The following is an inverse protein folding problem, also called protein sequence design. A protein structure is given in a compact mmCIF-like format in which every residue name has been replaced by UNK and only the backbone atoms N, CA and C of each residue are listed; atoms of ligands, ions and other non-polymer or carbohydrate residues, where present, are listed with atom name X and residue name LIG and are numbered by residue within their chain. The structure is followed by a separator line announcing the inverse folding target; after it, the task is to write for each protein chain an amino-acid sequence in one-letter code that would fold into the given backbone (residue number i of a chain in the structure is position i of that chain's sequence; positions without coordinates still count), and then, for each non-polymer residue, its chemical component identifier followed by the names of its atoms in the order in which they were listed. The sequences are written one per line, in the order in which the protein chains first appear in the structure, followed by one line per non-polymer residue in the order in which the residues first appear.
data_IF_239001368008
#
_entry.id   IF_239001368008
#
_cell.length_a   1.000
_cell.length_b   1.000
_cell.length_c   1.000
_cell.angle_alpha   90.00
_cell.angle_beta   90.00
_cell.angle_gamma   90.00
#
_symmetry.space_group_name_H-M   'P 1'
#
loop_
_entity.id
_entity.type
_entity.pdbx_description
1 polymer ?
#
# COMPACT_ATOMS: atom_id res chain seq x y z
N UNK A 1 -42.56 -43.33 51.90
CA UNK A 1 -41.23 -44.16 51.45
C UNK A 1 -40.13 -42.92 51.00
N UNK A 2 -39.32 -42.71 52.10
CA UNK A 2 -38.49 -42.61 53.19
C UNK A 2 -38.40 -41.90 54.00
N UNK A 3 -39.08 -41.46 55.42
CA UNK A 3 -38.11 -40.57 56.48
C UNK A 3 -37.01 -41.14 56.64
N UNK A 4 -36.14 -40.44 57.66
CA UNK A 4 -36.08 -39.14 58.82
C UNK A 4 -35.03 -38.43 58.78
N UNK A 5 -35.18 -37.24 59.16
CA UNK A 5 -35.65 -36.22 60.48
C UNK A 5 -34.08 -36.37 61.43
N UNK A 6 -34.29 -35.11 61.80
CA UNK A 6 -33.68 -34.98 62.60
C UNK A 6 -32.42 -33.73 62.84
N UNK A 7 -32.12 -32.50 63.35
CA UNK A 7 -33.10 -31.50 64.28
C UNK A 7 -32.49 -30.17 64.60
N UNK A 8 -33.43 -29.26 64.50
CA UNK A 8 -32.97 -27.96 65.20
C UNK A 8 -32.71 -28.14 66.64
N UNK A 9 -31.73 -26.94 66.87
CA UNK A 9 -31.82 -25.90 68.30
C UNK A 9 -30.88 -25.12 68.24
N UNK A 10 -31.22 -23.61 68.13
CA UNK A 10 -30.66 -22.82 68.94
C UNK A 10 -29.01 -22.13 68.94
N UNK A 11 -29.05 -20.89 69.14
CA UNK A 11 -28.59 -19.32 69.46
C UNK A 11 -27.68 -19.49 69.88
N UNK A 12 -27.65 -18.06 69.85
CA UNK A 12 -26.61 -17.62 70.72
C UNK A 12 -25.17 -17.26 70.56
N UNK A 13 -25.18 -15.34 70.21
CA UNK A 13 -24.11 -14.37 70.72
C UNK A 13 -22.57 -14.97 71.50
N UNK A 14 -21.49 -14.58 70.73
CA UNK A 14 -20.67 -12.79 71.44
C UNK A 14 -19.41 -12.81 70.08
N UNK A 15 -18.98 -11.68 70.45
CA UNK A 15 -17.76 -11.46 70.31
C UNK A 15 -16.34 -11.27 69.62
N UNK A 16 -16.77 -10.57 68.67
CA UNK A 16 -15.31 -9.86 67.57
C UNK A 16 -13.94 -10.54 69.01
N UNK A 17 -12.91 -11.10 67.91
CA UNK A 17 -11.80 -10.89 68.49
C UNK A 17 -11.16 -10.06 67.50
N UNK A 18 -10.19 -8.94 67.81
CA UNK A 18 -9.05 -8.28 67.24
C UNK A 18 -7.68 -9.02 67.79
N UNK A 19 -7.02 -9.77 66.78
CA UNK A 19 -6.09 -9.74 66.78
C UNK A 19 -4.36 -9.44 66.04
N UNK A 20 -3.85 -8.72 66.71
CA UNK A 20 -3.07 -7.82 66.16
C UNK A 20 -1.90 -8.02 65.13
N UNK A 21 -1.70 -6.68 64.46
CA UNK A 21 -1.05 -6.62 63.57
C UNK A 21 0.86 -6.73 64.41
N UNK A 22 1.40 -8.09 63.78
CA UNK A 22 2.43 -7.92 63.48
C UNK A 22 3.39 -7.28 62.04
N UNK A 23 4.15 -6.12 62.58
CA UNK A 23 4.86 -5.54 61.59
C UNK A 23 5.92 -6.75 61.25
N UNK A 24 5.88 -7.10 60.45
CA UNK A 24 6.82 -7.81 59.24
C UNK A 24 8.14 -6.85 58.83
N UNK A 25 9.32 -6.12 59.31
CA UNK A 25 10.18 -5.23 58.30
C UNK A 25 10.51 -6.40 57.41
N UNK A 26 10.12 -5.88 56.07
CA UNK A 26 10.58 -6.80 54.94
C UNK A 26 11.80 -5.84 54.41
N UNK A 27 13.12 -6.22 54.31
CA UNK A 27 14.32 -5.08 54.05
C UNK A 27 13.99 -4.99 52.00
N UNK A 28 13.74 -4.04 51.73
CA UNK A 28 13.61 -3.54 50.67
C UNK A 28 15.12 -3.26 50.02
N UNK A 29 15.57 -4.89 49.44
CA UNK A 29 16.78 -4.64 48.64
C UNK A 29 16.58 -4.05 47.21
N UNK A 30 16.98 -3.20 46.93
CA UNK A 30 17.35 -2.57 45.48
C UNK A 30 17.32 -3.38 44.53
N UNK A 31 16.81 -3.05 43.17
CA UNK A 31 16.57 -3.67 41.78
C UNK A 31 15.87 -4.69 41.61
N UNK A 32 14.32 -4.50 41.24
CA UNK A 32 13.63 -4.97 40.64
C UNK A 32 14.12 -4.22 38.94
N UNK A 33 14.92 -4.91 38.36
CA UNK A 33 15.02 -4.59 35.95
C UNK A 33 13.80 -5.66 36.12
N UNK A 34 12.80 -5.18 35.52
CA UNK A 34 12.08 -5.82 34.73
C UNK A 34 12.48 -7.08 34.13
N UNK A 35 12.58 -8.50 34.02
CA UNK A 35 13.40 -9.45 33.60
C UNK A 35 12.30 -10.08 32.21
N UNK A 36 12.61 -9.51 31.08
CA UNK A 36 11.92 -9.38 29.81
C UNK A 36 11.80 -11.26 29.60
N UNK A 37 10.02 -11.57 29.44
CA UNK A 37 9.68 -12.36 29.46
C UNK A 37 9.83 -12.99 28.23
N UNK A 38 11.34 -14.26 28.12
CA UNK A 38 11.66 -14.99 27.13
C UNK A 38 10.17 -15.36 25.97
N UNK A 39 10.29 -15.42 24.90
CA UNK A 39 9.32 -15.65 24.30
C UNK A 39 8.70 -17.08 24.71
N UNK A 40 7.84 -18.04 25.23
CA UNK A 40 7.17 -18.92 25.36
C UNK A 40 7.16 -19.79 23.44
N UNK A 41 6.86 -19.12 22.71
CA UNK A 41 6.39 -19.66 21.65
C UNK A 41 7.60 -20.58 20.88
N UNK A 42 7.27 -21.83 21.19
CA UNK A 42 7.92 -22.74 20.16
C UNK A 42 8.35 -22.32 18.77
N UNK A 43 9.44 -21.92 18.74
CA UNK A 43 10.07 -21.89 16.85
C UNK A 43 9.10 -23.29 16.28
N UNK A 44 8.55 -23.24 15.29
CA UNK A 44 7.95 -23.71 14.64
C UNK A 44 8.72 -24.63 13.39
N UNK A 45 9.02 -25.76 13.99
CA UNK A 45 9.40 -27.10 13.77
C UNK A 45 9.66 -27.57 11.81
N UNK A 46 8.60 -26.59 11.05
CA UNK A 46 8.99 -26.58 10.13
C UNK A 46 10.04 -26.36 9.11
N UNK A 47 10.76 -27.25 8.27
CA UNK A 47 11.26 -26.72 7.52
C UNK A 47 10.93 -25.76 6.60
N UNK A 48 11.11 -24.61 6.67
CA UNK A 48 10.67 -23.57 5.65
C UNK A 48 11.76 -23.32 4.61
N UNK A 49 11.71 -24.07 3.98
CA UNK A 49 12.40 -24.17 2.55
C UNK A 49 12.40 -22.81 1.99
N UNK A 50 13.34 -21.52 2.50
CA UNK A 50 13.46 -20.59 1.74
C UNK A 50 14.35 -20.66 0.14
N UNK A 51 13.20 -20.71 -0.89
CA UNK A 51 14.08 -20.63 -2.42
C UNK A 51 14.88 -19.71 -2.56
N UNK A 52 16.11 -19.19 -3.04
CA UNK A 52 16.79 -18.32 -3.66
C UNK A 52 16.23 -18.24 -4.63
N UNK A 53 15.87 -16.91 -5.57
CA UNK A 53 15.69 -17.30 -7.08
C UNK A 53 16.46 -15.90 -7.50
N UNK A 54 17.24 -16.18 -8.68
CA UNK A 54 18.24 -15.42 -8.94
C UNK A 54 17.61 -14.98 -10.46
N UNK A 55 16.66 -15.58 -11.10
CA UNK A 55 16.58 -15.27 -12.41
C UNK A 55 15.21 -15.39 -12.23
N UNK A 56 14.57 -14.44 -13.06
CA UNK A 56 12.66 -14.63 -12.84
C UNK A 56 12.03 -13.84 -13.65
N UNK A 57 11.26 -14.64 -14.92
CA UNK A 57 10.40 -13.88 -16.07
C UNK A 57 9.54 -12.79 -15.49
N UNK A 58 9.60 -11.66 -15.87
CA UNK A 58 8.06 -10.70 -15.08
C UNK A 58 7.96 -9.89 -16.38
N UNK A 59 6.60 -9.96 -16.45
CA UNK A 59 5.20 -9.15 -17.39
C UNK A 59 5.45 -7.64 -16.83
N UNK A 60 5.72 -6.33 -17.21
CA UNK A 60 5.94 -5.00 -16.89
C UNK A 60 4.56 -4.75 -18.04
N UNK A 61 3.68 -3.89 -17.09
CA UNK A 61 3.14 -3.12 -17.93
C UNK A 61 2.65 -1.95 -17.26
N UNK A 62 2.71 -0.75 -18.21
CA UNK A 62 2.49 0.92 -17.76
C UNK A 62 1.25 0.78 -17.80
N UNK A 63 0.49 2.19 -16.74
CA UNK A 63 -0.49 2.46 -16.15
C UNK A 63 -1.40 3.23 -18.03
N UNK A 64 -2.20 2.83 -18.01
CA UNK A 64 -3.12 3.68 -18.92
C UNK A 64 -3.32 5.37 -18.66
N UNK A 65 -2.73 5.95 -19.62
CA UNK A 65 -3.15 7.24 -19.24
C UNK A 65 -4.43 7.58 -19.14
N UNK A 66 -5.00 8.72 -18.07
CA UNK A 66 -6.37 9.13 -18.02
C UNK A 66 -7.12 9.57 -19.85
N UNK A 67 -8.42 8.89 -19.55
CA UNK A 67 -9.00 9.99 -20.62
C UNK A 67 -9.51 11.60 -20.21
N UNK A 68 -8.94 12.25 -21.81
CA UNK A 68 -10.03 13.61 -21.88
C UNK A 68 -11.10 13.79 -21.68
N UNK A 69 -11.42 15.15 -21.54
CA UNK A 69 -13.15 15.14 -21.11
C UNK A 69 -13.84 15.96 -22.37
N UNK A 70 -14.40 16.22 -22.77
CA UNK A 70 -15.36 16.99 -23.81
C UNK A 70 -16.82 17.68 -22.94
N UNK A 71 -16.28 18.62 -22.05
CA UNK A 71 -17.44 19.47 -21.50
C UNK A 71 -17.93 20.52 -21.81
N UNK A 72 -18.70 21.18 -21.82
CA UNK A 72 -19.08 22.38 -21.70
C UNK A 72 -19.44 23.54 -20.30
N UNK A 73 -18.76 24.45 -20.12
CA UNK A 73 -19.50 25.28 -18.97
C UNK A 73 -20.86 25.95 -18.88
N UNK A 74 -21.67 25.54 -17.98
CA UNK A 74 -22.92 25.80 -18.00
C UNK A 74 -23.51 26.75 -17.05
N UNK A 75 -23.62 28.20 -17.25
CA UNK A 75 -23.99 29.31 -16.53
C UNK A 75 -25.38 29.60 -16.67
N UNK A 76 -25.83 30.05 -15.28
CA UNK A 76 -27.41 30.15 -15.15
C UNK A 76 -27.92 31.52 -16.33
N UNK A 77 -27.02 31.89 -17.26
CA UNK A 77 -27.55 32.88 -18.33
C UNK A 77 -27.42 32.28 -19.56
N UNK A 78 -26.04 31.12 -19.55
CA UNK A 78 -25.88 30.87 -21.20
C UNK A 78 -25.72 29.00 -20.71
N UNK A 79 -26.04 28.05 -21.54
CA UNK A 79 -26.14 27.21 -21.67
C UNK A 79 -24.72 26.21 -22.46
N UNK A 80 -24.18 27.29 -22.85
CA UNK A 80 -22.70 26.86 -23.34
C UNK A 80 -21.32 27.84 -23.81
N UNK A 81 -21.24 28.07 -22.31
CA UNK A 81 -20.50 29.17 -22.04
C UNK A 81 -18.89 28.78 -22.69
N UNK A 82 -18.57 28.25 -22.77
CA UNK A 82 -17.41 27.66 -23.61
C UNK A 82 -16.96 26.19 -23.27
N UNK A 83 -15.59 25.58 -24.07
CA UNK A 83 -15.47 24.38 -23.51
C UNK A 83 -14.73 24.43 -21.86
N UNK A 84 -15.06 23.15 -21.68
CA UNK A 84 -14.23 23.32 -20.03
C UNK A 84 -13.67 22.18 -19.51
N UNK A 85 -13.48 21.11 -20.49
CA UNK A 85 -12.94 19.47 -20.49
C UNK A 85 -11.84 19.30 -20.25
N UNK A 86 -11.04 18.78 -18.90
CA UNK A 86 -9.81 19.20 -18.59
C UNK A 86 -9.13 17.58 -19.20
N UNK A 87 -7.84 18.29 -19.33
CA UNK A 87 -6.95 17.01 -19.96
C UNK A 87 -7.06 15.39 -18.67
N UNK A 88 -6.77 14.22 -19.45
CA UNK A 88 -6.80 13.30 -18.43
C UNK A 88 -5.13 13.29 -17.58
N UNK A 89 -4.83 12.17 -16.37
CA UNK A 89 -3.62 12.39 -15.94
C UNK A 89 -2.93 11.17 -16.80
N UNK A 90 -1.09 11.03 -16.70
CA UNK A 90 -0.21 10.70 -16.82
C UNK A 90 -1.03 9.56 -16.74
N UNK A 91 -0.18 7.92 -17.29
CA UNK A 91 -0.56 6.37 -16.27
C UNK A 91 1.21 6.46 -16.10
N UNK A 92 1.04 5.36 -14.51
CA UNK A 92 2.21 5.43 -14.07
C UNK A 92 3.03 4.61 -14.87
N UNK A 93 4.66 5.10 -14.36
CA UNK A 93 5.65 3.55 -14.85
C UNK A 93 6.09 3.02 -13.95
N UNK A 94 6.15 2.00 -14.73
CA UNK A 94 6.84 0.66 -13.97
C UNK A 94 8.14 0.57 -14.08
N UNK A 95 9.25 1.10 -12.38
CA UNK A 95 10.53 1.76 -12.31
C UNK A 95 10.80 0.46 -11.51
N UNK A 96 12.29 -0.16 -11.95
CA UNK A 96 13.17 -1.35 -10.98
C UNK A 96 14.42 -0.18 -10.70
N UNK A 97 14.59 -0.54 -9.31
CA UNK A 97 15.46 0.33 -8.62
C UNK A 97 16.22 -0.48 -7.87
N UNK A 98 17.82 -0.61 -8.44
CA UNK A 98 18.82 -0.98 -7.55
C UNK A 98 18.79 -0.72 -6.08
N UNK A 99 18.22 -1.81 -5.42
CA UNK A 99 19.01 -1.68 -4.03
C UNK A 99 19.56 -2.75 -3.16
N UNK A 100 20.53 -1.74 -2.61
CA UNK A 100 21.38 -2.70 -1.49
C UNK A 100 20.86 -4.09 -0.08
N UNK A 101 19.61 -3.60 0.15
CA UNK A 101 18.49 -4.08 1.33
C UNK A 101 17.83 -5.54 0.51
N UNK A 102 17.40 -5.79 -0.56
CA UNK A 102 17.19 -6.41 -1.64
C UNK A 102 18.09 -7.75 -1.82
N UNK A 103 17.80 -8.92 -1.93
CA UNK A 103 19.58 -9.85 -2.07
C UNK A 103 18.93 -10.35 -3.11
N UNK A 104 17.11 -11.18 -3.59
CA UNK A 104 16.48 -12.21 -4.03
C UNK A 104 15.39 -11.57 -4.92
N UNK A 105 15.27 -11.78 -5.60
CA UNK A 105 14.21 -11.90 -6.79
C UNK A 105 12.81 -12.32 -6.06
N UNK A 106 12.57 -12.84 -5.14
CA UNK A 106 11.35 -13.75 -4.70
C UNK A 106 10.03 -13.06 -4.60
N UNK A 107 10.34 -11.40 -3.55
CA UNK A 107 9.80 -10.57 -3.81
C UNK A 107 9.07 -9.88 -4.75
N UNK A 108 9.44 -9.70 -5.79
CA UNK A 108 8.74 -9.43 -7.25
C UNK A 108 7.63 -10.57 -7.65
N UNK A 109 6.73 -9.52 -8.33
CA UNK A 109 5.65 -10.11 -8.47
C UNK A 109 5.66 -10.64 -9.80
N UNK A 110 5.33 -12.07 -11.15
CA UNK A 110 5.54 -12.28 -12.16
C UNK A 110 4.77 -11.17 -13.13
N UNK A 111 3.59 -10.20 -12.44
CA UNK A 111 3.18 -9.11 -13.32
C UNK A 111 3.01 -8.10 -12.34
N UNK A 112 4.04 -6.98 -12.81
CA UNK A 112 4.27 -5.70 -12.29
C UNK A 112 3.34 -4.67 -13.19
N UNK A 113 2.02 -4.23 -12.61
CA UNK A 113 1.01 -3.01 -13.07
C UNK A 113 1.72 -1.80 -12.35
N UNK A 114 1.11 -0.73 -13.28
CA UNK A 114 1.36 0.63 -12.83
C UNK A 114 -0.11 1.00 -13.03
N UNK A 115 -0.24 2.06 -11.76
CA UNK A 115 -1.33 2.96 -11.26
C UNK A 115 -1.92 3.84 -12.71
N UNK A 116 -3.13 3.41 -13.50
CA UNK A 116 -3.81 4.20 -14.42
C UNK A 116 -3.99 5.43 -13.62
N UNK A 117 -3.73 6.46 -14.84
CA UNK A 117 -4.18 8.02 -14.73
C UNK A 117 -5.94 8.36 -14.73
N UNK A 118 -5.81 9.30 -13.54
CA UNK A 118 -7.35 9.37 -13.51
C UNK A 118 -7.72 10.04 -14.96
N UNK A 119 -9.30 10.47 -15.22
CA UNK A 119 -9.74 10.78 -15.91
C UNK A 119 -9.93 12.41 -16.11
N UNK A 120 -9.88 13.14 -17.29
CA UNK A 120 -10.26 14.31 -17.16
C UNK A 120 -11.87 14.98 -16.07
N UNK A 121 -12.17 15.73 -15.86
CA UNK A 121 -13.63 16.33 -15.41
C UNK A 121 -13.66 17.62 -15.96
N UNK A 122 -15.24 18.05 -15.82
CA UNK A 122 -16.01 19.16 -15.81
C UNK A 122 -15.56 19.78 -15.20
N UNK A 123 -15.27 21.64 -15.42
CA UNK A 123 -14.85 22.95 -15.12
C UNK A 123 -13.14 23.10 -14.64
N UNK A 124 -12.65 22.81 -16.15
CA UNK A 124 -11.32 22.84 -16.46
C UNK A 124 -11.00 21.68 -15.37
N UNK A 125 -11.37 20.81 -14.88
CA UNK A 125 -10.29 19.45 -14.09
C UNK A 125 -9.26 18.81 -14.43
N UNK A 126 -8.65 19.24 -14.41
CA UNK A 126 -7.44 18.30 -14.84
C UNK A 126 -7.10 16.46 -14.42
N UNK A 127 -6.97 15.37 -14.52
CA UNK A 127 -6.88 14.08 -14.24
C UNK A 127 -5.30 14.26 -13.41
N UNK A 128 -5.75 13.54 -12.34
CA UNK A 128 -4.36 13.11 -11.60
C UNK A 128 -3.52 12.42 -12.21
N UNK A 129 -2.44 12.50 -12.22
CA UNK A 129 -1.35 11.61 -12.44
C UNK A 129 -1.12 10.49 -11.60
N UNK A 130 -0.78 9.49 -12.27
CA UNK A 130 -0.70 8.38 -11.52
C UNK A 130 0.37 7.71 -10.82
N UNK A 131 0.66 7.49 -9.79
CA UNK A 131 1.67 6.98 -8.72
C UNK A 131 2.63 5.78 -9.68
N UNK A 132 4.22 6.03 -9.88
CA UNK A 132 4.90 4.84 -10.35
C UNK A 132 5.35 3.75 -9.46
N UNK A 133 5.25 2.93 -9.70
CA UNK A 133 5.25 1.49 -9.08
C UNK A 133 6.44 0.93 -9.53
N UNK A 134 7.24 1.34 -8.07
CA UNK A 134 9.24 0.99 -8.02
C UNK A 134 9.29 -0.32 -7.37
N UNK A 135 9.78 -1.21 -7.93
CA UNK A 135 9.69 -2.76 -7.88
C UNK A 135 11.77 -1.82 -6.79
N UNK A 136 11.97 -2.23 -5.71
CA UNK A 136 13.38 -2.79 -5.33
C UNK A 136 13.97 -3.74 -6.26
N UNK A 137 15.29 -4.14 -6.62
CA UNK A 137 15.69 -5.50 -6.89
C UNK A 137 17.41 -5.13 -6.84
N UNK A 138 17.69 -6.19 -6.25
CA UNK A 138 19.39 -6.54 -6.18
C UNK A 138 20.25 -6.05 -6.81
N UNK A 139 21.71 -5.05 -6.31
CA UNK A 139 22.45 -4.98 -7.23
C UNK A 139 23.22 -5.89 -8.35
N UNK A 140 23.46 -5.07 -9.35
CA UNK A 140 24.06 -6.28 -10.61
C UNK A 140 22.90 -6.77 -11.11
N UNK A 141 21.55 -6.64 -10.76
CA UNK A 141 20.80 -7.19 -11.70
C UNK A 141 20.60 -6.62 -13.16
N UNK A 142 20.96 -7.75 -13.99
CA UNK A 142 20.86 -7.36 -15.60
C UNK A 142 19.31 -7.94 -15.73
N UNK A 143 18.66 -6.30 -16.50
CA UNK A 143 17.67 -6.46 -17.12
C UNK A 143 17.58 -7.23 -18.77
N UNK A 144 16.31 -8.29 -19.30
CA UNK A 144 16.78 -8.64 -20.07
C UNK A 144 15.48 -8.81 -21.19
N UNK A 145 15.03 -8.41 -22.01
CA UNK A 145 14.16 -8.21 -23.14
C UNK A 145 13.52 -9.74 -23.37
N UNK A 146 12.30 -10.08 -23.53
CA UNK A 146 11.67 -11.37 -23.83
C UNK A 146 12.52 -12.03 -24.96
N UNK A 147 13.52 -11.16 -26.14
CA UNK A 147 14.26 -11.84 -26.91
C UNK A 147 15.42 -12.21 -26.55
N UNK A 148 15.78 -12.18 -25.29
CA UNK A 148 17.40 -12.36 -24.66
C UNK A 148 18.30 -11.14 -24.62
N UNK A 149 17.71 -9.90 -25.69
CA UNK A 149 18.89 -9.36 -25.54
C UNK A 149 18.94 -8.25 -23.87
N UNK A 150 19.91 -8.00 -23.46
CA UNK A 150 20.32 -7.06 -22.51
C UNK A 150 20.32 -5.47 -23.08
N UNK A 151 18.72 -4.89 -22.06
CA UNK A 151 18.30 -4.15 -21.94
C UNK A 151 19.07 -2.73 -21.38
N UNK A 152 19.53 -3.12 -20.10
CA UNK A 152 19.67 -2.56 -18.99
C UNK A 152 20.57 -3.26 -17.73
N UNK A 153 21.33 -2.84 -17.17
CA UNK A 153 22.45 -3.22 -16.15
C UNK A 153 22.34 -2.07 -14.85
N UNK A 154 22.18 -2.83 -13.58
CA UNK A 154 21.47 -2.13 -12.00
C UNK A 154 22.80 -2.37 -11.34
N UNK A 155 24.16 -1.59 -11.55
CA UNK A 155 24.86 -1.78 -11.24
C UNK A 155 25.35 -0.83 -9.75
N UNK A 156 24.18 0.53 -9.98
CA UNK A 156 25.28 1.34 -8.76
C UNK A 156 23.33 1.46 -7.86
N UNK A 157 23.79 1.20 -6.43
CA UNK A 157 22.69 1.49 -5.71
C UNK A 157 21.46 2.82 -5.80
N UNK A 158 20.15 2.69 -6.15
CA UNK A 158 19.92 3.91 -6.47
C UNK A 158 19.37 4.32 -7.92
N UNK A 159 20.34 3.14 -9.01
CA UNK A 159 20.35 3.18 -10.29
C UNK A 159 18.86 2.83 -10.33
N UNK A 160 17.92 3.74 -11.45
CA UNK A 160 16.71 3.29 -11.83
C UNK A 160 16.53 2.95 -13.45
N UNK A 161 15.99 1.76 -13.57
CA UNK A 161 15.22 1.41 -15.24
C UNK A 161 14.03 1.29 -15.17
N UNK A 162 13.36 2.15 -15.89
CA UNK A 162 12.25 2.23 -16.57
C UNK A 162 11.70 0.97 -17.43
N UNK A 163 11.26 0.32 -16.75
CA UNK A 163 11.09 -1.16 -17.43
C UNK A 163 9.54 -1.23 -18.57
N UNK A 164 8.85 -0.36 -17.63
CA UNK A 164 7.70 -0.08 -19.22
C UNK A 164 7.02 1.78 -19.06
N UNK A 165 6.58 2.20 -19.85
CA UNK A 165 6.33 3.82 -19.72
C UNK A 165 4.79 3.29 -19.99
N UNK A 166 4.10 4.48 -19.12
CA UNK A 166 2.48 4.66 -18.53
C UNK A 166 2.47 5.14 -20.04
N UNK A 167 1.23 5.11 -20.36
CA UNK A 167 0.25 5.83 -21.61
C UNK A 167 0.36 7.43 -21.23
N UNK A 168 0.19 8.22 -22.14
CA UNK A 168 0.43 9.54 -21.90
C UNK A 168 -1.08 9.99 -21.52
N UNK A 169 -1.90 11.11 -20.58
CA UNK A 169 -3.09 11.54 -20.47
C UNK A 169 -3.63 12.05 -21.86
N UNK A 170 -5.46 11.86 -22.00
CA UNK A 170 -5.58 12.22 -22.98
C UNK A 170 -5.91 13.48 -23.04
N UNK A 171 -6.00 14.46 -24.39
CA UNK A 171 -6.09 15.67 -23.97
C UNK A 171 -8.16 16.50 -23.97
N UNK A 172 -8.10 16.78 -23.61
CA UNK A 172 -9.69 17.81 -23.33
C UNK A 172 -10.29 18.63 -24.55
N UNK A 173 -10.83 19.19 -24.66
CA UNK A 173 -11.75 19.57 -25.51
C UNK A 173 -11.24 21.10 -25.20
N UNK A 174 -10.57 21.56 -24.39
CA UNK A 174 -9.96 22.60 -23.97
C UNK A 174 -8.81 22.96 -25.19
N UNK A 175 -7.78 22.24 -25.15
CA UNK A 175 -7.11 21.86 -26.17
C UNK A 175 -6.65 22.05 -27.46
N UNK A 176 -8.03 21.74 -27.83
CA UNK A 176 -8.56 21.52 -29.39
C UNK A 176 -8.86 23.30 -29.80
N UNK A 177 -9.32 24.41 -29.05
CA UNK A 177 -9.52 25.33 -29.68
C UNK A 177 -8.53 25.86 -30.89
N UNK A 178 -9.43 26.55 -31.76
CA UNK A 178 -8.98 27.19 -32.68
C UNK A 178 -9.38 28.72 -33.22
N UNK A 179 -8.83 29.47 -33.81
CA UNK A 179 -10.09 30.80 -34.38
C UNK A 179 -10.97 30.48 -34.96
N UNK A 180 -11.70 29.10 -36.06
CA UNK A 180 -12.13 28.41 -36.40
C UNK A 180 -12.75 27.66 -35.63
N UNK A 181 -12.51 27.04 -35.01
CA UNK A 181 -13.58 26.02 -34.02
C UNK A 181 -13.21 26.55 -32.41
N UNK A 182 -14.34 27.33 -31.99
CA UNK A 182 -14.58 27.73 -30.38
C UNK A 182 -15.11 26.63 -29.70
N UNK A 183 -15.41 25.68 -30.24
CA UNK A 183 -16.44 25.10 -29.46
C UNK A 183 -16.22 23.48 -29.51
N UNK A 184 -14.78 22.92 -29.68
CA UNK A 184 -14.39 21.47 -30.13
C UNK A 184 -15.66 20.21 -29.84
N UNK A 185 -16.07 19.70 -29.79
CA UNK A 185 -16.24 18.06 -29.63
C UNK A 185 -15.58 17.22 -29.39
N UNK A 186 -14.16 17.20 -29.84
CA UNK A 186 -13.30 16.10 -29.82
C UNK A 186 -12.21 16.36 -28.62
N UNK A 187 -11.88 15.07 -27.96
CA UNK A 187 -10.90 15.01 -26.81
C UNK A 187 -10.27 13.71 -27.50
N UNK A 188 -9.26 13.42 -26.55
CA UNK A 188 -8.30 12.29 -26.87
C UNK A 188 -8.69 10.90 -25.97
N UNK A 189 -8.79 9.95 -26.22
CA UNK A 189 -9.25 8.91 -24.95
C UNK A 189 -7.94 7.08 -25.16
#
# INVERSE_FOLDING_TARGET
MFSPLLRNISGCLRTARVLPIIQANANFSSKRVAIALRSKKAKSDKPTTQYFVDCKHVRTIGGKGGDGCVSFLRLWCNENAGPDGGDGGNGGHVVLQASADVRDLNHVTVQLNADAGDNGRNKDCHGKNAGHTVVKVPLGTIVKSGEGKVVGDLDREGTMFVAARGGAGGKGNHFFISDLEQAPQVAEF
#
